data_IF_311530430501
#
_entry.id   IF_311530430501
#
_cell.length_a   1.000
_cell.length_b   1.000
_cell.length_c   1.000
_cell.angle_alpha   90.00
_cell.angle_beta   90.00
_cell.angle_gamma   90.00
#
_symmetry.space_group_name_H-M   'P 1'
#
loop_
_entity.id
_entity.type
_entity.pdbx_description
1 polymer ?
#
# COMPACT_ATOMS: atom_id res chain seq x y z
N UNK A 1 -10.63 -19.83 10.46
CA UNK A 1 -11.17 -18.48 9.81
C UNK A 1 -12.26 -18.85 9.18
N UNK A 2 -13.37 -17.75 9.23
CA UNK A 2 -14.47 -17.78 8.77
C UNK A 2 -14.35 -16.94 7.73
N UNK A 3 -15.57 -17.50 6.49
CA UNK A 3 -15.61 -16.44 5.40
C UNK A 3 -15.88 -14.89 5.35
N UNK A 4 -16.53 -14.59 6.66
CA UNK A 4 -17.18 -13.26 7.03
C UNK A 4 -15.66 -12.75 7.69
N UNK A 5 -14.61 -13.16 8.38
CA UNK A 5 -13.33 -13.43 8.74
C UNK A 5 -12.76 -12.58 7.90
N UNK A 6 -12.42 -12.91 6.73
CA UNK A 6 -11.71 -13.57 5.19
C UNK A 6 -12.08 -12.20 4.35
N UNK A 7 -13.26 -11.70 4.08
CA UNK A 7 -14.06 -10.89 3.54
C UNK A 7 -13.13 -9.40 4.39
N UNK A 8 -13.66 -9.53 5.40
CA UNK A 8 -13.51 -8.38 6.51
C UNK A 8 -11.64 -8.04 6.54
N UNK A 9 -11.12 -9.08 6.50
CA UNK A 9 -9.34 -8.93 6.02
C UNK A 9 -9.04 -8.43 4.97
N UNK A 10 -9.39 -8.82 3.74
CA UNK A 10 -9.30 -8.06 2.21
C UNK A 10 -10.13 -7.45 2.20
N UNK A 11 -10.81 -6.77 2.52
CA UNK A 11 -11.36 -5.38 2.82
C UNK A 11 -10.59 -4.40 3.36
N UNK A 12 -10.15 -4.80 4.27
CA UNK A 12 -9.08 -4.34 5.58
C UNK A 12 -7.72 -3.16 4.83
N UNK A 13 -7.25 -4.65 4.00
CA UNK A 13 -6.28 -4.14 2.90
C UNK A 13 -6.49 -3.95 1.83
N UNK A 14 -7.18 -3.64 1.37
CA UNK A 14 -7.50 -2.93 0.10
C UNK A 14 -7.82 -1.75 0.33
N UNK A 15 -8.91 -1.86 1.29
CA UNK A 15 -8.92 -0.19 1.48
C UNK A 15 -7.77 1.04 2.28
N UNK A 16 -7.34 -0.10 2.51
CA UNK A 16 -5.48 0.44 3.37
C UNK A 16 -4.72 0.68 2.15
N UNK A 17 -4.76 0.06 1.30
CA UNK A 17 -3.95 0.05 -0.26
C UNK A 17 -4.69 1.31 -0.61
N UNK A 18 -5.51 1.74 -1.13
CA UNK A 18 -6.09 2.29 -1.47
C UNK A 18 -5.95 4.33 -1.14
N UNK A 19 -6.35 4.23 0.11
CA UNK A 19 -5.92 5.37 0.73
C UNK A 19 -4.69 5.67 0.85
N UNK A 20 -3.34 4.74 0.94
CA UNK A 20 -1.94 5.26 0.83
C UNK A 20 -1.93 5.58 -0.67
N UNK A 21 -2.89 5.15 -1.68
CA UNK A 21 -2.44 6.31 -3.07
C UNK A 21 -3.30 7.01 -3.30
N UNK A 22 -4.00 7.72 -2.33
CA UNK A 22 -4.88 9.15 -1.96
C UNK A 22 -4.16 9.94 -2.06
N UNK A 23 -3.74 11.68 -2.71
CA UNK A 23 -3.01 12.34 -2.29
C UNK A 23 -3.38 12.76 -0.90
N UNK A 24 -4.20 13.47 -0.51
CA UNK A 24 -4.76 13.65 0.61
C UNK A 24 -4.45 12.87 1.85
N UNK A 25 -4.31 11.68 1.80
CA UNK A 25 -3.48 10.58 2.65
C UNK A 25 -1.83 10.96 2.78
N UNK A 26 -1.73 10.91 1.61
CA UNK A 26 -0.03 10.84 1.54
C UNK A 26 0.57 11.84 1.60
N UNK A 27 -0.40 13.33 1.71
CA UNK A 27 -0.06 14.11 2.57
C UNK A 27 -0.12 14.49 3.87
N UNK A 28 -0.24 13.97 4.43
CA UNK A 28 -0.51 13.88 5.76
C UNK A 28 0.42 12.42 6.67
N UNK A 29 1.34 12.44 7.04
CA UNK A 29 2.55 12.06 7.65
C UNK A 29 1.48 10.91 8.76
N UNK A 30 0.54 11.71 9.79
CA UNK A 30 -0.05 11.09 10.53
C UNK A 30 -1.06 10.19 10.40
N UNK A 31 -1.42 9.98 8.94
CA UNK A 31 -2.55 9.77 8.32
C UNK A 31 -2.00 8.11 7.92
N UNK A 32 -0.59 8.36 7.22
CA UNK A 32 0.11 7.46 6.69
C UNK A 32 1.04 6.35 7.45
N UNK A 33 1.00 7.30 8.94
CA UNK A 33 1.97 6.16 10.02
C UNK A 33 1.04 5.02 10.24
N UNK A 34 -0.40 5.69 10.43
CA UNK A 34 -1.31 4.74 11.00
C UNK A 34 -1.95 3.66 10.17
N UNK A 35 -1.27 3.85 9.18
CA UNK A 35 -1.63 2.51 7.83
C UNK A 35 -0.45 1.85 7.78
N UNK A 36 0.52 2.30 8.50
CA UNK A 36 2.25 1.58 8.13
C UNK A 36 2.22 0.67 9.25
N UNK A 37 2.78 -0.50 9.28
CA UNK A 37 3.35 -1.36 10.11
C UNK A 37 4.98 -0.71 10.66
N UNK A 38 5.06 -0.99 12.34
CA UNK A 38 5.85 -0.04 12.79
C UNK A 38 7.48 -0.92 12.01
N UNK A 39 7.39 -2.35 11.41
CA UNK A 39 8.48 -2.65 10.86
C UNK A 39 8.31 -2.82 9.10
N UNK A 40 7.85 -1.56 8.99
CA UNK A 40 7.36 -1.42 7.18
C UNK A 40 8.53 -1.05 6.72
N UNK A 41 8.88 -2.39 5.35
CA UNK A 41 10.11 -1.37 4.49
C UNK A 41 9.11 -1.93 3.06
N UNK A 42 9.98 -0.97 2.10
CA UNK A 42 9.45 -0.93 0.65
C UNK A 42 10.39 -1.03 -0.18
N UNK A 43 10.21 -1.43 -1.45
CA UNK A 43 11.41 -1.89 -2.52
C UNK A 43 10.83 -1.10 -3.41
N UNK A 44 11.05 0.33 -4.12
CA UNK A 44 10.85 1.11 -4.93
C UNK A 44 10.95 0.29 -6.29
N UNK A 45 10.63 1.28 -7.56
CA UNK A 45 11.02 1.16 -9.05
C UNK A 45 11.86 1.24 -9.42
N UNK A 46 12.88 1.93 -8.67
CA UNK A 46 14.33 2.19 -8.93
C UNK A 46 15.42 1.05 -7.99
N UNK A 47 14.55 0.10 -7.27
CA UNK A 47 15.52 -0.55 -6.55
C UNK A 47 15.56 -0.26 -4.87
N UNK A 48 15.20 1.05 -5.10
CA UNK A 48 15.75 1.47 -3.66
C UNK A 48 14.71 1.27 -2.65
N UNK A 49 15.40 1.15 -1.24
CA UNK A 49 15.02 0.61 0.21
C UNK A 49 14.39 1.82 0.41
N UNK A 50 13.26 1.26 1.42
CA UNK A 50 12.33 2.68 1.90
C UNK A 50 12.04 2.17 3.32
N UNK A 51 12.00 2.64 4.74
CA UNK A 51 11.30 2.59 5.77
C UNK A 51 10.08 3.30 6.03
N UNK A 52 9.61 3.62 7.44
CA UNK A 52 8.80 3.98 7.62
C UNK A 52 9.26 5.37 7.93
N UNK A 53 10.43 5.95 8.51
CA UNK A 53 11.38 7.34 8.46
C UNK A 53 11.33 8.03 6.98
N UNK A 54 12.07 6.99 6.31
CA UNK A 54 12.51 7.29 5.05
C UNK A 54 11.03 7.80 4.12
N UNK A 55 10.00 6.99 4.02
CA UNK A 55 9.22 7.17 3.55
C UNK A 55 8.05 8.41 3.53
N UNK A 56 8.08 8.25 5.25
CA UNK A 56 7.00 9.71 5.72
C UNK A 56 8.34 11.29 5.53
N UNK A 57 9.43 10.90 5.31
CA UNK A 57 10.21 12.57 5.08
C UNK A 57 9.72 12.51 3.58
N UNK A 58 9.72 11.53 2.36
CA UNK A 58 9.16 11.87 1.20
C UNK A 58 7.74 12.18 0.92
N UNK A 59 6.93 11.60 1.56
CA UNK A 59 5.68 11.77 1.47
C UNK A 59 5.32 13.26 1.90
N UNK A 60 5.77 13.62 3.21
CA UNK A 60 5.30 14.89 3.77
C UNK A 60 5.72 16.00 2.44
N UNK A 61 6.70 16.03 1.58
CA UNK A 61 7.08 17.06 0.49
C UNK A 61 6.08 17.05 -0.67
N UNK A 62 4.61 16.67 -0.61
CA UNK A 62 3.39 16.95 -1.77
C UNK A 62 3.74 15.97 -3.11
N UNK A 63 4.56 14.84 -3.18
CA UNK A 63 4.91 15.00 -4.43
C UNK A 63 3.79 14.36 -5.54
N UNK A 64 2.58 14.07 -5.42
CA UNK A 64 1.71 13.85 -5.75
C UNK A 64 0.19 14.72 -6.39
N UNK A 65 -0.20 15.02 -7.60
CA UNK A 65 -0.43 16.04 -8.05
C UNK A 65 -1.91 15.55 -8.01
N UNK A 66 -2.88 16.21 -7.56
CA UNK A 66 -4.04 15.77 -7.08
C UNK A 66 -5.04 15.84 -8.76
N UNK A 67 -4.41 16.20 -9.33
CA UNK A 67 -4.69 16.41 -10.41
C UNK A 67 -4.45 15.19 -12.23
N UNK A 68 -3.68 14.80 -11.37
CA UNK A 68 -3.75 13.18 -12.27
C UNK A 68 -3.45 11.96 -11.32
N UNK A 69 -4.94 11.27 -10.72
CA UNK A 69 -5.19 10.41 -10.39
C UNK A 69 -4.25 8.99 -10.73
N UNK A 70 -3.69 8.08 -9.67
CA UNK A 70 -3.54 6.81 -10.34
C UNK A 70 -4.41 6.05 -10.43
N UNK A 71 -4.61 5.12 -11.63
CA UNK A 71 -5.16 4.72 -11.86
C UNK A 71 -5.05 3.07 -11.64
N UNK A 72 -5.85 2.61 -10.70
CA UNK A 72 -5.14 1.29 -10.33
C UNK A 72 -6.43 0.04 -10.97
N UNK A 73 -5.74 -1.31 -11.62
CA UNK A 73 -6.35 -2.02 -12.19
C UNK A 73 -5.86 -3.42 -11.81
N UNK A 74 -6.68 -4.81 -11.77
CA UNK A 74 -6.63 -5.88 -11.80
C UNK A 74 -5.97 -6.20 -10.50
N UNK A 75 -6.45 -5.81 -9.44
CA UNK A 75 -6.66 -5.83 -8.18
C UNK A 75 -6.83 -7.44 -7.97
N UNK A 76 -6.03 -8.31 -7.17
CA UNK A 76 -6.12 -9.43 -6.52
C UNK A 76 -5.40 -9.21 -5.42
N UNK A 77 -6.43 -10.48 -4.61
CA UNK A 77 -5.91 -10.93 -3.09
C UNK A 77 -5.74 -12.76 -2.98
N UNK A 78 -5.05 -12.61 -2.03
CA UNK A 78 -4.42 -13.92 -1.33
C UNK A 78 -4.28 -13.37 0.18
N UNK A 79 -5.48 -14.63 0.70
CA UNK A 79 -4.69 -14.28 2.21
C UNK A 79 -4.13 -15.53 2.42
N UNK A 80 -2.73 -15.37 3.17
CA UNK A 80 -1.81 -16.11 3.14
C UNK A 80 -2.02 -16.95 4.07
N UNK A 81 -2.39 -16.35 5.41
CA UNK A 81 -2.53 -16.65 6.64
C UNK A 81 -3.49 -15.72 7.03
N UNK A 82 -3.93 -15.99 8.82
CA UNK A 82 -5.50 -15.73 9.40
C UNK A 82 -5.11 -13.52 9.25
N UNK A 83 -3.49 -13.55 9.72
CA UNK A 83 -3.27 -12.32 10.00
C UNK A 83 -2.38 -11.60 8.63
N UNK A 84 -2.69 -12.32 7.44
CA UNK A 84 -1.74 -11.65 6.53
C UNK A 84 -2.26 -11.97 5.34
N UNK A 85 -2.66 -10.60 4.49
CA UNK A 85 -2.85 -10.45 2.59
C UNK A 85 -2.41 -10.33 2.19
N UNK A 86 -1.51 -10.76 0.62
CA UNK A 86 -1.41 -10.35 -0.12
C UNK A 86 -1.51 -9.86 -0.72
N UNK A 87 -1.84 -8.61 -1.82
CA UNK A 87 -2.55 -7.38 -2.60
C UNK A 87 -1.18 -7.93 -3.64
N UNK A 88 -2.24 -7.69 -5.01
CA UNK A 88 -1.11 -7.54 -6.46
C UNK A 88 -2.14 -6.81 -7.03
N UNK A 89 -1.46 -5.97 -7.64
CA UNK A 89 -2.70 -5.06 -8.40
C UNK A 89 -1.38 -4.28 -9.61
N UNK A 90 -2.10 -3.66 -10.52
CA UNK A 90 -1.26 -2.40 -11.36
C UNK A 90 -1.36 -0.93 -11.28
N UNK A 91 -0.74 -0.53 -11.12
CA UNK A 91 -0.83 1.30 -11.25
C UNK A 91 -0.27 1.99 -12.51
N UNK A 92 -1.44 3.02 -13.12
CA UNK A 92 -1.09 3.50 -14.06
C UNK A 92 -1.13 5.49 -13.92
N UNK A 93 0.15 5.81 -14.08
CA UNK A 93 0.31 7.29 -13.66
C UNK A 93 0.98 8.15 -14.47
N UNK A 94 0.48 8.82 -15.32
CA UNK A 94 1.23 9.61 -16.57
C UNK A 94 1.86 8.63 -17.81
N UNK A 95 1.33 7.78 -18.22
CA UNK A 95 1.97 6.68 -18.80
C UNK A 95 2.83 5.65 -18.45
N UNK A 96 3.11 5.63 -17.05
CA UNK A 96 3.99 4.81 -16.25
C UNK A 96 2.96 3.75 -15.56
N UNK A 97 3.41 2.43 -15.90
CA UNK A 97 2.70 0.99 -15.23
C UNK A 97 3.32 0.61 -14.40
N UNK A 98 2.88 0.36 -13.20
CA UNK A 98 3.96 -0.73 -12.37
C UNK A 98 2.77 -1.38 -11.89
N UNK A 99 3.71 -2.14 -11.58
CA UNK A 99 3.40 -3.89 -10.96
C UNK A 99 3.39 -3.58 -9.69
N UNK A 100 2.40 -3.74 -8.95
CA UNK A 100 2.64 -3.56 -7.49
C UNK A 100 2.33 -4.32 -6.40
N UNK A 101 2.72 -5.00 -5.51
CA UNK A 101 2.58 -6.25 -4.55
C UNK A 101 2.98 -5.47 -3.22
N UNK A 102 1.72 -6.06 -1.99
CA UNK A 102 1.66 -5.27 -1.10
C UNK A 102 1.12 -6.64 -0.13
N UNK A 103 1.92 -6.52 1.36
CA UNK A 103 2.31 -7.60 2.51
C UNK A 103 1.43 -6.65 3.56
N UNK A 104 -0.25 -7.09 3.89
CA UNK A 104 -1.01 -6.54 5.26
C UNK A 104 -1.01 -7.50 6.06
N UNK A 105 -0.32 -6.90 7.62
CA UNK A 105 -0.75 -7.71 8.56
C UNK A 105 -1.32 -7.26 9.52
N UNK A 106 -1.87 -7.98 10.22
CA UNK A 106 -2.82 -7.80 11.40
C UNK A 106 -1.95 -7.62 12.72
N UNK A 107 -2.40 -6.38 13.14
CA UNK A 107 -1.90 -6.06 14.37
C UNK A 107 -2.42 -5.86 15.59
N UNK A 108 -2.21 -5.71 17.02
CA UNK A 108 -2.76 -5.10 17.97
C UNK A 108 -3.95 -3.99 17.20
N UNK A 109 -3.19 -3.25 16.40
CA UNK A 109 -3.67 -1.59 16.32
C UNK A 109 -4.51 -1.61 14.72
N UNK A 110 -4.90 -3.03 13.62
CA UNK A 110 -4.98 -3.43 12.99
C UNK A 110 -4.40 -3.90 11.76
N UNK A 111 -5.30 -3.30 10.30
CA UNK A 111 -4.43 -4.38 9.83
C UNK A 111 -3.54 -2.67 9.01
N UNK A 112 -1.75 -3.18 8.64
CA UNK A 112 -1.26 -2.93 8.54
C UNK A 112 -0.68 -3.13 7.72
N UNK A 113 0.48 -2.22 6.93
CA UNK A 113 1.15 -2.83 5.23
C UNK A 113 2.63 -2.71 6.35
N UNK A 114 2.49 -3.85 6.10
CA UNK A 114 4.21 -4.22 6.56
C UNK A 114 5.11 -4.36 4.87
N UNK A 115 4.88 -4.62 3.98
CA UNK A 115 5.68 -4.83 2.79
C UNK A 115 5.01 -4.50 1.33
N UNK A 116 5.91 -3.57 0.50
CA UNK A 116 5.50 -2.94 -0.87
C UNK A 116 6.78 -3.32 -1.73
N UNK A 117 6.30 -3.81 -2.78
CA UNK A 117 6.99 -3.74 -4.17
C UNK A 117 6.31 -3.22 -5.12
N UNK A 118 7.33 -1.88 -5.73
CA UNK A 118 6.83 -1.92 -7.28
C UNK A 118 7.50 -2.26 -7.93
N UNK A 119 7.34 -2.20 -9.52
CA UNK A 119 8.69 -3.17 -10.76
C UNK A 119 7.46 -2.29 -11.90
N UNK A 120 8.48 -1.84 -12.76
CA UNK A 120 7.92 -1.31 -13.75
C UNK A 120 7.28 -2.32 -14.81
N UNK A 121 6.32 -2.21 -14.70
CA UNK A 121 5.80 -3.12 -16.31
C UNK A 121 6.24 -2.95 -17.28
N UNK A 122 6.61 -3.98 -18.16
CA UNK A 122 7.67 -4.16 -18.95
C UNK A 122 5.87 -3.62 -20.54
#
# INVERSE_FOLDING_TARGET
MTSDEREQAVKAAIDGELLLLDPEVRASPARVLELLDPEFTEIGTSGRRWDVKSILAVTSGGSVSPESPVEVSEMSEAVLAPELVHLKYFTDYQGRRVCRSSLWRLTETGWRLYFHQGALAA
#
